data_IF_029744874660
#
_entry.id   IF_029744874660
#
_cell.length_a   1.000
_cell.length_b   1.000
_cell.length_c   1.000
_cell.angle_alpha   90.00
_cell.angle_beta   90.00
_cell.angle_gamma   90.00
#
_symmetry.space_group_name_H-M   'P 1'
#
loop_
_entity.id
_entity.type
_entity.pdbx_description
1 polymer ?
#
# COMPACT_ATOMS: atom_id res chain seq x y z
N UNK A 1 -18.96 11.27 -32.69
CA UNK A 1 -19.03 10.68 -31.39
C UNK A 1 -19.27 9.34 -31.26
N UNK A 2 -19.29 8.40 -32.75
CA UNK A 2 -19.27 7.10 -32.83
C UNK A 2 -17.77 6.77 -32.54
N UNK A 3 -17.11 7.65 -33.53
CA UNK A 3 -15.23 6.91 -33.43
C UNK A 3 -15.49 6.84 -31.97
N UNK A 4 -15.66 8.09 -30.83
CA UNK A 4 -15.20 8.17 -29.42
C UNK A 4 -15.93 6.55 -28.90
N UNK A 5 -17.14 6.56 -29.03
CA UNK A 5 -17.49 4.98 -28.35
C UNK A 5 -16.64 4.05 -28.76
N UNK A 6 -16.08 3.91 -29.96
CA UNK A 6 -15.88 3.02 -30.49
C UNK A 6 -13.92 2.83 -30.13
N UNK A 7 -13.57 3.58 -30.20
CA UNK A 7 -12.39 4.10 -29.17
C UNK A 7 -12.40 3.92 -27.95
N UNK A 8 -12.91 4.15 -26.92
CA UNK A 8 -13.17 4.18 -25.57
C UNK A 8 -13.36 3.23 -24.84
N UNK A 9 -14.46 2.35 -25.56
CA UNK A 9 -14.73 0.77 -25.56
C UNK A 9 -13.51 -0.45 -26.18
N UNK A 10 -12.74 -0.06 -26.82
CA UNK A 10 -11.57 -0.38 -27.40
C UNK A 10 -10.70 -0.67 -26.39
N UNK A 11 -10.68 0.68 -25.71
CA UNK A 11 -9.67 1.08 -24.76
C UNK A 11 -9.47 0.56 -23.48
N UNK A 12 -10.61 0.15 -23.41
CA UNK A 12 -10.95 -0.48 -22.11
C UNK A 12 -10.84 -1.95 -22.32
N UNK A 13 -11.05 -2.64 -22.86
CA UNK A 13 -10.58 -3.91 -23.49
C UNK A 13 -9.39 -4.05 -24.19
N UNK A 14 -8.83 -3.34 -24.26
CA UNK A 14 -7.18 -3.16 -24.39
C UNK A 14 -6.41 -3.44 -22.83
N UNK A 15 -7.14 -2.51 -21.90
CA UNK A 15 -6.08 -1.89 -20.40
C UNK A 15 -6.79 -3.51 -20.43
N UNK A 16 -8.03 -4.34 -20.35
CA UNK A 16 -7.90 -5.15 -19.53
C UNK A 16 -7.21 -6.48 -20.19
N UNK A 17 -7.03 -6.70 -21.47
CA UNK A 17 -6.10 -7.34 -22.13
C UNK A 17 -4.44 -7.19 -21.69
N UNK A 18 -4.07 -6.27 -21.70
CA UNK A 18 -2.80 -5.83 -21.00
C UNK A 18 -2.89 -6.26 -20.06
N UNK A 19 -3.64 -6.13 -18.82
CA UNK A 19 -3.47 -6.31 -17.81
C UNK A 19 -3.54 -8.14 -17.55
N UNK A 20 -4.48 -8.98 -18.10
CA UNK A 20 -4.04 -10.04 -18.17
C UNK A 20 -2.91 -10.94 -19.16
N UNK A 21 -2.72 -10.16 -19.86
CA UNK A 21 -1.09 -10.40 -20.51
C UNK A 21 -0.11 -10.28 -19.11
N UNK A 22 0.07 -9.49 -18.89
CA UNK A 22 0.88 -9.23 -17.51
C UNK A 22 1.28 -10.24 -16.53
N UNK A 23 -0.38 -10.37 -16.29
CA UNK A 23 -0.25 -11.69 -15.53
C UNK A 23 -0.12 -12.86 -15.51
N UNK A 24 -0.57 -13.19 -17.04
CA UNK A 24 0.12 -14.44 -17.50
C UNK A 24 1.69 -15.10 -17.67
N UNK A 25 2.63 -13.51 -18.14
CA UNK A 25 4.29 -13.51 -17.98
C UNK A 25 4.72 -14.40 -16.28
N UNK A 26 4.04 -14.00 -15.68
CA UNK A 26 4.49 -14.34 -14.11
C UNK A 26 4.77 -15.91 -13.99
N UNK A 27 5.58 -16.55 -14.08
CA UNK A 27 5.89 -18.16 -13.91
C UNK A 27 5.44 -18.69 -12.16
N UNK A 28 5.96 -18.08 -11.55
CA UNK A 28 5.95 -18.22 -10.07
C UNK A 28 4.49 -18.04 -9.71
N UNK A 29 4.09 -19.14 -8.64
CA UNK A 29 2.71 -18.61 -8.44
C UNK A 29 2.80 -17.50 -7.80
N UNK A 30 3.80 -17.22 -6.43
CA UNK A 30 3.94 -16.12 -5.54
C UNK A 30 4.08 -15.15 -6.10
N UNK A 31 4.69 -14.28 -7.17
CA UNK A 31 4.91 -13.41 -8.05
C UNK A 31 3.38 -13.25 -8.47
N UNK A 32 2.71 -13.96 -9.10
CA UNK A 32 1.98 -13.72 -9.56
C UNK A 32 0.77 -13.48 -8.57
N UNK A 33 0.88 -13.65 -7.32
CA UNK A 33 -0.02 -13.40 -6.28
C UNK A 33 0.18 -12.51 -5.57
N UNK A 34 1.74 -12.22 -5.52
CA UNK A 34 1.48 -10.51 -5.23
C UNK A 34 1.12 -9.77 -6.27
N UNK A 35 1.52 -9.24 -7.53
CA UNK A 35 1.15 -8.80 -8.35
C UNK A 35 -0.04 -8.75 -8.40
N UNK A 36 -1.16 -9.92 -8.37
CA UNK A 36 -2.85 -9.70 -8.28
C UNK A 36 -3.34 -8.83 -7.55
N UNK A 37 -2.62 -9.65 -5.73
CA UNK A 37 -2.85 -8.59 -5.18
C UNK A 37 -2.90 -7.07 -4.18
N UNK A 38 -1.90 -6.68 -5.30
CA UNK A 38 -1.23 -5.22 -5.21
C UNK A 38 -1.84 -4.45 -6.46
N UNK A 39 -2.72 -4.79 -7.53
CA UNK A 39 -2.98 -4.21 -8.45
C UNK A 39 -4.03 -4.91 -9.48
N UNK A 40 -5.29 -6.10 -9.10
CA UNK A 40 -6.23 -6.35 -9.65
C UNK A 40 -7.23 -5.59 -9.83
N UNK A 41 -7.44 -4.91 -8.32
CA UNK A 41 -8.25 -4.11 -8.03
C UNK A 41 -8.05 -2.73 -8.93
N UNK A 42 -6.77 -2.32 -8.90
CA UNK A 42 -6.63 -0.98 -8.98
C UNK A 42 -6.83 -0.92 -10.80
N UNK A 43 -6.07 -2.45 -11.81
CA UNK A 43 -6.76 -2.35 -13.23
C UNK A 43 -8.27 -2.43 -13.57
N UNK A 44 -8.89 -3.23 -12.69
CA UNK A 44 -10.49 -2.69 -13.10
C UNK A 44 -11.10 -1.72 -13.02
N UNK A 45 -10.59 -1.04 -11.88
CA UNK A 45 -11.29 0.36 -12.01
C UNK A 45 -10.97 1.29 -13.24
N UNK A 46 -9.74 1.47 -13.73
CA UNK A 46 -9.67 1.57 -14.95
C UNK A 46 -10.40 1.21 -16.14
N UNK A 47 -10.19 -0.06 -16.12
CA UNK A 47 -11.24 -1.10 -17.00
C UNK A 47 -13.20 -0.39 -16.96
N UNK A 48 -13.55 -0.25 -15.90
CA UNK A 48 -14.84 0.31 -15.72
C UNK A 48 -14.94 2.04 -15.99
N UNK A 49 -13.74 2.56 -15.59
CA UNK A 49 -13.56 4.27 -15.89
C UNK A 49 -14.10 4.35 -17.38
N UNK A 50 -13.17 3.73 -17.96
CA UNK A 50 -13.17 3.73 -20.07
C UNK A 50 -14.45 2.94 -20.28
N UNK A 51 -15.19 2.16 -19.53
CA UNK A 51 -16.45 1.46 -20.04
C UNK A 51 -17.52 3.39 -19.09
N UNK A 52 -17.25 3.68 -18.44
CA UNK A 52 -18.50 4.78 -18.39
C UNK A 52 -18.11 6.08 -19.08
N UNK A 53 -16.95 6.43 -20.04
CA UNK A 53 -16.38 6.67 -20.87
C UNK A 53 -16.80 6.66 -22.54
N UNK A 54 -16.75 5.71 -22.45
CA UNK A 54 -17.53 4.53 -23.42
C UNK A 54 -19.17 5.00 -23.44
N UNK A 55 -19.70 4.55 -22.01
CA UNK A 55 -21.56 4.84 -22.11
C UNK A 55 -21.67 6.76 -22.16
N UNK A 56 -20.55 7.51 -21.80
CA UNK A 56 -21.13 8.82 -21.84
C UNK A 56 -20.83 9.10 -23.32
N UNK A 57 -20.01 8.39 -24.48
CA UNK A 57 -19.84 9.00 -25.30
C UNK A 57 -21.08 8.23 -26.31
N UNK A 58 -21.76 7.32 -25.99
CA UNK A 58 -22.72 6.88 -26.24
C UNK A 58 -24.19 6.91 -26.18
N UNK A 59 -24.29 7.78 -24.84
CA UNK A 59 -25.59 8.79 -24.70
C UNK A 59 -25.48 9.60 -25.80
N UNK A 60 -24.45 10.79 -26.06
CA UNK A 60 -24.46 11.57 -27.00
C UNK A 60 -24.35 11.49 -28.19
N UNK A 61 -25.02 9.76 -28.91
CA UNK A 61 -24.96 9.15 -30.18
C UNK A 61 -26.24 9.56 -30.15
N UNK A 62 -27.48 9.26 -29.43
CA UNK A 62 -28.85 9.27 -29.30
C UNK A 62 -29.15 10.64 -29.70
N UNK A 63 -30.27 10.68 -30.62
CA UNK A 63 -30.95 11.74 -31.50
C UNK A 63 -29.74 13.14 -32.07
N UNK A 64 -28.30 12.94 -32.09
CA UNK A 64 -27.68 13.73 -32.70
C UNK A 64 -27.76 14.84 -33.85
N UNK A 65 -28.54 13.78 -34.50
CA UNK A 65 -28.85 14.68 -35.96
C UNK A 65 -29.81 15.50 -35.84
N UNK A 66 -30.67 15.84 -34.82
CA UNK A 66 -31.93 16.44 -34.06
C UNK A 66 -31.63 17.49 -33.96
N UNK A 67 -30.27 18.29 -33.90
CA UNK A 67 -29.34 19.31 -32.95
C UNK A 67 -28.33 19.51 -33.00
N UNK A 68 -28.42 20.57 -34.23
CA UNK A 68 -27.27 21.47 -35.09
C UNK A 68 -27.06 22.22 -34.37
N UNK A 69 -27.68 23.31 -33.57
CA UNK A 69 -27.10 24.60 -32.91
C UNK A 69 -26.79 23.90 -31.41
N UNK A 70 -25.63 24.71 -31.18
CA UNK A 70 -25.11 25.00 -30.00
C UNK A 70 -26.52 25.77 -29.36
N UNK A 71 -26.98 25.13 -27.98
CA UNK A 71 -28.61 25.55 -27.02
C UNK A 71 -28.77 24.92 -25.67
N UNK A 72 -29.59 24.61 -25.05
CA UNK A 72 -29.85 24.00 -23.60
C UNK A 72 -29.89 22.53 -24.17
N UNK A 73 -30.09 21.82 -25.10
CA UNK A 73 -30.16 20.69 -25.15
C UNK A 73 -29.25 19.89 -25.44
N UNK A 74 -27.88 20.57 -26.01
CA UNK A 74 -26.46 19.92 -25.56
C UNK A 74 -26.14 19.93 -24.29
N UNK A 75 -26.28 21.14 -23.04
CA UNK A 75 -25.79 21.07 -22.05
C UNK A 75 -26.42 20.36 -21.26
N UNK A 76 -27.82 19.52 -21.46
CA UNK A 76 -28.42 18.92 -20.98
C UNK A 76 -28.37 17.51 -21.22
N UNK A 77 -27.53 17.38 -22.87
CA UNK A 77 -26.83 15.93 -23.01
C UNK A 77 -25.80 15.84 -22.25
N UNK A 78 -24.96 16.98 -22.51
CA UNK A 78 -23.25 17.03 -21.68
C UNK A 78 -23.85 16.41 -20.50
N UNK A 79 -24.47 16.73 -19.61
CA UNK A 79 -24.81 16.48 -17.71
C UNK A 79 -25.22 15.01 -17.81
N UNK A 80 -26.41 14.51 -18.63
CA UNK A 80 -26.64 13.25 -19.20
C UNK A 80 -25.27 12.07 -18.79
N UNK A 81 -24.46 12.93 -19.58
CA UNK A 81 -23.40 11.89 -19.99
C UNK A 81 -22.83 11.44 -19.36
N UNK A 82 -22.07 12.71 -18.42
CA UNK A 82 -21.60 12.45 -17.51
C UNK A 82 -22.06 12.05 -15.85
N UNK A 83 -23.17 12.44 -15.79
CA UNK A 83 -24.44 11.49 -14.65
C UNK A 83 -23.92 10.00 -15.46
N UNK A 84 -24.20 9.83 -16.06
CA UNK A 84 -24.26 8.14 -16.59
C UNK A 84 -22.65 7.67 -16.58
N UNK A 85 -21.58 8.07 -16.92
CA UNK A 85 -20.46 7.94 -16.88
C UNK A 85 -20.11 7.99 -15.34
N UNK A 86 -20.27 8.92 -14.37
CA UNK A 86 -19.97 8.72 -13.05
C UNK A 86 -20.89 7.55 -12.44
N UNK A 87 -22.19 7.07 -12.74
CA UNK A 87 -22.73 6.35 -11.98
C UNK A 87 -22.60 4.94 -12.20
N UNK A 88 -21.93 4.73 -13.69
CA UNK A 88 -21.39 3.30 -13.99
C UNK A 88 -19.90 3.16 -13.11
N UNK A 89 -19.64 4.35 -13.22
CA UNK A 89 -17.56 4.60 -12.70
C UNK A 89 -18.23 3.78 -11.37
N UNK A 90 -18.70 4.50 -10.84
CA UNK A 90 -18.79 4.69 -9.31
C UNK A 90 -19.58 3.19 -8.90
N UNK A 91 -20.81 2.74 -9.17
CA UNK A 91 -20.91 1.81 -8.80
C UNK A 91 -20.45 0.85 -8.62
N UNK A 92 -19.36 0.35 -10.36
CA UNK A 92 -18.48 -0.61 -10.58
C UNK A 92 -17.43 -0.80 -9.76
N UNK A 93 -17.36 0.79 -8.89
CA UNK A 93 -15.72 0.91 -7.74
C UNK A 93 -16.27 0.41 -6.89
N UNK A 94 -17.45 0.65 -6.39
CA UNK A 94 -18.01 -0.25 -5.42
C UNK A 94 -18.49 -1.23 -5.19
N UNK A 95 -18.82 -2.10 -6.17
CA UNK A 95 -18.83 -3.53 -6.46
C UNK A 95 -17.12 -4.20 -6.08
N UNK A 96 -16.83 -3.31 -6.77
CA UNK A 96 -15.07 -3.75 -6.23
C UNK A 96 -14.27 -3.60 -5.29
N UNK A 97 -14.92 -2.62 -4.55
CA UNK A 97 -14.28 -2.68 -2.87
C UNK A 97 -14.97 -3.20 -2.09
N UNK A 98 -16.26 -3.74 -2.24
CA UNK A 98 -16.94 -4.37 -1.26
C UNK A 98 -17.17 -6.32 -1.60
N UNK A 99 -17.42 -6.07 -2.69
CA UNK A 99 -18.42 -7.55 -2.89
C UNK A 99 -17.06 -8.22 -3.94
N UNK A 100 -15.89 -7.48 -4.82
CA UNK A 100 -14.72 -8.30 -5.36
C UNK A 100 -13.65 -9.04 -4.61
N UNK A 101 -13.14 -8.07 -2.99
CA UNK A 101 -12.55 -9.15 -2.29
C UNK A 101 -12.85 -10.80 -2.36
N UNK A 102 -13.66 -11.00 -1.97
CA UNK A 102 -13.98 -12.51 -1.40
C UNK A 102 -13.26 -13.55 -2.95
N UNK A 103 -14.22 -12.74 -4.01
CA UNK A 103 -13.63 -13.91 -5.58
C UNK A 103 -12.13 -13.58 -5.49
N UNK A 104 -11.34 -12.77 -5.26
CA UNK A 104 -10.17 -12.19 -5.40
C UNK A 104 -9.28 -13.34 -4.24
N UNK A 105 -9.58 -12.82 -2.68
CA UNK A 105 -9.36 -13.87 -1.67
C UNK A 105 -9.14 -15.40 -2.15
N UNK A 106 -10.44 -15.89 -3.15
CA UNK A 106 -10.13 -17.25 -3.33
C UNK A 106 -9.64 -17.56 -4.09
N UNK A 107 -9.01 -16.80 -4.92
CA UNK A 107 -8.12 -16.94 -6.20
C UNK A 107 -6.71 -16.94 -6.04
N UNK A 108 -6.57 -16.23 -4.91
CA UNK A 108 -5.09 -15.89 -4.11
C UNK A 108 -4.90 -17.14 -2.96
N UNK A 109 -5.71 -17.82 -2.41
CA UNK A 109 -6.07 -18.52 -1.25
C UNK A 109 -5.27 -19.96 -2.42
N UNK A 110 -6.07 -20.02 -4.04
CA UNK A 110 -5.28 -21.27 -5.08
C UNK A 110 -4.07 -20.69 -5.11
N UNK A 111 -3.58 -19.72 -5.52
CA UNK A 111 -2.27 -19.52 -6.01
C UNK A 111 -1.13 -19.52 -4.44
N UNK A 112 -1.42 -19.59 -3.24
CA UNK A 112 -0.84 -19.85 -2.45
C UNK A 112 -0.74 -20.80 -2.21
N UNK A 113 -1.63 -22.03 -2.26
CA UNK A 113 -1.04 -23.33 -1.72
C UNK A 113 -1.21 -24.58 -3.39
N UNK A 114 -1.11 -23.75 -3.94
CA UNK A 114 -0.52 -24.65 -5.49
C UNK A 114 1.09 -25.00 -5.05
N UNK A 115 0.98 -26.40 -4.98
CA UNK A 115 3.00 -26.68 -5.15
C UNK A 115 3.60 -25.79 -6.56
N UNK A 116 4.80 -25.55 -5.34
CA UNK A 116 6.01 -24.90 -5.81
C UNK A 116 6.80 -26.27 -6.42
N UNK A 117 7.54 -25.56 -7.60
CA UNK A 117 8.52 -26.63 -8.62
C UNK A 117 9.68 -26.27 -7.79
N UNK A 118 10.65 -27.16 -7.49
CA UNK A 118 12.17 -26.95 -7.22
C UNK A 118 12.86 -26.56 -8.91
N UNK A 119 13.30 -25.38 -8.60
CA UNK A 119 14.53 -25.09 -10.06
C UNK A 119 14.94 -26.19 -10.67
N UNK A 120 15.97 -26.38 -9.35
CA UNK A 120 17.51 -27.78 -9.71
C UNK A 120 16.64 -28.97 -10.35
N UNK A 121 15.49 -29.64 -9.51
CA UNK A 121 14.80 -31.37 -9.91
C UNK A 121 13.71 -31.37 -10.60
N UNK A 122 13.27 -29.99 -11.15
CA UNK A 122 12.22 -29.78 -11.36
C UNK A 122 10.79 -30.60 -10.70
N UNK A 123 11.47 -31.26 -9.54
CA UNK A 123 10.24 -32.06 -8.27
C UNK A 123 8.76 -31.17 -7.93
N UNK A 124 7.89 -31.18 -7.63
CA UNK A 124 6.99 -30.37 -6.67
C UNK A 124 7.22 -30.64 -5.14
N UNK A 125 7.60 -29.30 -5.00
CA UNK A 125 8.10 -29.52 -3.50
C UNK A 125 6.51 -29.18 -2.55
N UNK A 126 6.62 -29.92 -1.18
CA UNK A 126 5.51 -30.38 -0.14
C UNK A 126 5.61 -28.92 0.84
N UNK A 127 4.57 -28.21 0.83
CA UNK A 127 3.98 -27.66 1.80
C UNK A 127 4.67 -28.00 3.47
N UNK A 128 5.11 -27.85 4.30
CA UNK A 128 5.19 -28.08 5.83
C UNK A 128 3.85 -27.46 6.84
N UNK A 129 3.78 -28.08 7.38
CA UNK A 129 2.83 -27.58 8.33
C UNK A 129 3.38 -26.89 9.14
N UNK A 130 2.80 -26.21 10.27
CA UNK A 130 3.15 -24.70 10.91
C UNK A 130 3.99 -25.39 12.02
N UNK A 131 3.59 -26.37 12.61
CA UNK A 131 4.71 -27.70 13.55
C UNK A 131 6.17 -27.87 12.78
N UNK A 132 5.52 -27.81 11.73
CA UNK A 132 7.09 -28.41 11.08
C UNK A 132 7.77 -27.34 10.37
N UNK A 133 7.55 -26.45 10.54
CA UNK A 133 8.28 -25.22 9.74
C UNK A 133 8.70 -24.32 10.54
N UNK A 134 8.48 -24.33 11.80
CA UNK A 134 9.35 -23.55 12.99
C UNK A 134 10.70 -24.04 13.15
N UNK A 135 11.22 -25.08 12.70
CA UNK A 135 12.67 -24.94 12.83
C UNK A 135 13.76 -24.79 11.42
N UNK A 136 12.80 -24.31 10.11
CA UNK A 136 13.42 -23.91 9.25
C UNK A 136 13.52 -22.11 9.50
N UNK A 137 11.90 -21.60 10.87
CA UNK A 137 12.47 -20.44 10.50
C UNK A 137 13.21 -19.93 11.30
N UNK A 138 13.81 -18.83 11.25
CA UNK A 138 14.49 -17.77 12.48
C UNK A 138 13.58 -17.21 13.13
N UNK A 139 14.07 -16.93 14.90
CA UNK A 139 13.58 -16.36 16.11
C UNK A 139 12.53 -14.99 15.59
N UNK A 140 12.72 -14.32 14.48
CA UNK A 140 12.50 -13.13 14.36
C UNK A 140 11.53 -13.46 13.09
N UNK A 141 11.49 -14.08 12.27
CA UNK A 141 10.15 -14.73 11.69
C UNK A 141 9.40 -15.69 12.63
N UNK A 142 9.31 -16.18 12.71
CA UNK A 142 8.44 -16.65 14.71
C UNK A 142 7.47 -16.00 15.10
N UNK A 143 8.69 -14.48 15.55
CA UNK A 143 8.14 -13.28 16.44
C UNK A 143 7.14 -12.83 15.41
N UNK A 144 7.41 -12.37 14.18
CA UNK A 144 6.52 -12.13 13.05
C UNK A 144 5.12 -12.93 13.15
N UNK A 145 4.86 -14.00 12.96
CA UNK A 145 4.03 -15.27 12.98
C UNK A 145 2.77 -15.03 14.33
N UNK A 146 3.79 -14.90 15.67
CA UNK A 146 3.36 -14.86 16.72
C UNK A 146 2.69 -13.58 17.05
N UNK A 147 2.79 -12.26 16.43
CA UNK A 147 2.12 -11.38 16.45
C UNK A 147 0.77 -11.21 15.36
N UNK A 148 1.06 -12.52 14.38
CA UNK A 148 -0.08 -12.12 13.11
C UNK A 148 0.51 -11.28 12.15
N UNK A 149 1.50 -10.97 11.99
CA UNK A 149 2.07 -9.48 11.30
C UNK A 149 2.17 -10.38 9.90
N UNK A 150 2.91 -11.43 9.97
CA UNK A 150 3.20 -11.47 8.56
C UNK A 150 3.35 -13.32 8.90
N UNK A 151 2.75 -13.89 7.79
CA UNK A 151 2.73 -15.57 7.88
C UNK A 151 3.75 -16.17 6.62
N UNK A 152 4.59 -17.09 7.34
CA UNK A 152 5.55 -17.53 6.32
C UNK A 152 4.79 -18.87 5.93
N UNK A 153 5.70 -19.31 4.62
CA UNK A 153 4.82 -20.92 4.07
C UNK A 153 6.24 -21.70 3.68
N UNK A 154 6.67 -22.25 4.60
CA UNK A 154 8.05 -23.13 3.85
C UNK A 154 7.83 -24.36 3.17
N UNK A 155 8.38 -24.30 1.68
CA UNK A 155 8.47 -25.59 0.93
C UNK A 155 9.51 -26.15 1.02
N UNK A 156 9.55 -27.73 1.06
CA UNK A 156 10.63 -28.10 0.82
C UNK A 156 10.50 -29.08 -0.38
N UNK A 157 11.88 -29.32 -0.25
CA UNK A 157 12.04 -31.19 -1.65
C UNK A 157 12.69 -31.45 -0.57
N UNK A 158 11.79 -32.88 -0.47
CA UNK A 158 12.41 -33.86 0.58
C UNK A 158 13.17 -34.98 0.08
N UNK A 159 13.43 -34.45 -1.88
CA UNK A 159 14.79 -35.48 -2.28
C UNK A 159 16.38 -34.80 -2.30
N UNK A 160 15.95 -33.31 -1.54
CA UNK A 160 17.37 -32.79 -2.06
C UNK A 160 17.53 -31.89 -0.69
N UNK A 161 16.61 -31.59 0.01
CA UNK A 161 16.43 -30.88 1.56
C UNK A 161 16.38 -29.71 1.16
N UNK A 162 16.23 -29.02 -0.11
CA UNK A 162 16.11 -27.73 -0.12
C UNK A 162 14.76 -26.75 0.02
N UNK A 163 15.31 -26.20 0.91
CA UNK A 163 13.70 -25.44 1.35
C UNK A 163 13.71 -23.61 0.70
N UNK A 164 12.50 -23.23 0.38
CA UNK A 164 12.28 -22.52 0.03
C UNK A 164 10.92 -21.50 0.88
N UNK A 165 11.04 -20.64 1.26
CA UNK A 165 10.30 -19.55 2.00
C UNK A 165 9.94 -18.75 1.91
N UNK A 166 8.46 -18.58 1.42
CA UNK A 166 7.65 -17.38 0.63
C UNK A 166 6.75 -16.85 2.11
N UNK A 167 6.74 -15.66 1.97
CA UNK A 167 6.75 -14.35 2.70
C UNK A 167 4.80 -14.13 2.27
N UNK A 168 4.02 -14.09 3.23
CA UNK A 168 2.50 -13.78 3.03
C UNK A 168 2.00 -12.38 4.42
N UNK A 169 1.19 -11.29 3.72
CA UNK A 169 0.73 -10.47 5.01
C UNK A 169 0.01 -11.58 6.02
N UNK A 170 -0.05 -10.73 7.22
CA UNK A 170 -0.78 -11.64 8.34
C UNK A 170 -2.31 -10.99 7.89
N UNK A 171 -2.95 -11.29 9.53
CA UNK A 171 -4.09 -10.15 9.30
C UNK A 171 -4.03 -9.29 10.79
N UNK A 172 -2.72 -9.61 11.51
CA UNK A 172 -2.83 -7.99 11.58
C UNK A 172 -1.87 -7.11 11.27
N UNK A 173 -1.72 -5.48 11.28
CA UNK A 173 -0.83 -4.94 11.03
C UNK A 173 -0.10 -4.77 12.32
N UNK A 174 1.60 -4.87 11.91
CA UNK A 174 2.78 -4.52 12.75
C UNK A 174 3.37 -3.66 12.13
N UNK A 175 4.51 -2.59 12.75
CA UNK A 175 5.24 -1.95 11.98
C UNK A 175 6.37 -2.47 11.96
N UNK A 176 7.84 -2.30 11.11
CA UNK A 176 8.64 -2.89 10.90
C UNK A 176 9.55 -2.21 12.59
N UNK A 177 10.11 -2.83 13.17
CA UNK A 177 10.94 -2.04 14.05
C UNK A 177 12.44 -1.82 13.46
N UNK A 178 12.92 -0.66 13.76
CA UNK A 178 14.40 -0.23 13.32
C UNK A 178 15.02 -0.77 13.87
N UNK A 179 14.89 -1.36 14.76
CA UNK A 179 16.56 -1.83 15.16
C UNK A 179 16.53 -3.15 15.00
N UNK A 180 15.77 -4.56 14.92
CA UNK A 180 16.07 -5.71 14.77
C UNK A 180 15.28 -5.69 13.16
N UNK A 181 14.36 -5.29 12.35
CA UNK A 181 14.37 -5.18 10.82
C UNK A 181 12.64 -5.71 10.84
N UNK A 182 12.33 -6.71 12.13
CA UNK A 182 10.82 -7.40 11.70
C UNK A 182 9.57 -6.76 12.23
N UNK A 183 8.61 -7.20 11.71
CA UNK A 183 7.35 -6.28 11.45
C UNK A 183 6.70 -6.65 13.03
N UNK A 184 7.26 -6.15 14.01
CA UNK A 184 7.34 -6.96 15.64
C UNK A 184 6.75 -5.76 15.82
N UNK A 185 6.50 -4.59 16.01
CA UNK A 185 6.62 -3.29 16.28
C UNK A 185 4.97 -2.88 16.44
N UNK A 186 4.32 -3.11 18.12
CA UNK A 186 2.81 -2.61 18.15
C UNK A 186 2.83 -1.30 18.93
N UNK A 187 1.75 -0.83 19.26
CA UNK A 187 1.23 -0.18 19.90
C UNK A 187 0.85 -0.84 21.21
N UNK A 188 1.40 0.08 22.32
CA UNK A 188 0.90 -0.63 23.36
C UNK A 188 0.03 0.15 24.62
N UNK A 189 0.41 1.72 24.24
CA UNK A 189 -0.30 2.78 24.57
C UNK A 189 -0.58 3.55 24.33
N UNK A 190 -1.81 4.50 24.54
CA UNK A 190 -1.71 5.79 23.98
C UNK A 190 -1.76 6.74 24.99
N UNK A 191 -1.16 7.55 24.98
CA UNK A 191 -1.17 8.97 26.74
C UNK A 191 -1.70 10.38 25.45
N UNK A 192 -2.92 10.78 26.43
CA UNK A 192 -3.17 12.42 25.73
C UNK A 192 -2.08 13.34 26.78
N UNK A 193 -0.97 13.79 25.55
CA UNK A 193 -0.08 14.31 26.40
C UNK A 193 -0.94 16.17 26.54
N UNK A 194 -1.57 16.77 25.70
CA UNK A 194 -2.19 17.97 25.57
C UNK A 194 -3.94 18.09 25.09
N UNK A 195 -4.09 18.36 26.28
CA UNK A 195 -5.98 18.78 25.40
C UNK A 195 -6.24 20.50 25.27
N UNK A 196 -6.96 20.54 24.37
CA UNK A 196 -7.78 21.88 24.06
C UNK A 196 -8.11 22.40 25.13
N UNK A 197 -9.19 23.58 25.18
CA UNK A 197 -10.15 24.16 26.30
C UNK A 197 -11.25 23.15 26.45
N UNK A 198 -12.01 22.40 25.15
CA UNK A 198 -12.37 22.12 25.53
C UNK A 198 -12.56 20.30 25.68
N UNK A 199 -11.62 20.15 25.84
CA UNK A 199 -10.99 18.68 27.01
C UNK A 199 -10.67 17.76 25.72
N UNK A 200 -11.11 18.17 24.11
CA UNK A 200 -10.83 17.16 23.10
C UNK A 200 -9.27 17.38 22.89
N UNK A 201 -8.33 15.70 22.66
CA UNK A 201 -7.04 15.21 22.55
C UNK A 201 -6.52 16.76 21.42
N UNK A 202 -5.09 17.44 21.80
CA UNK A 202 -4.78 18.43 20.95
C UNK A 202 -3.58 17.38 20.19
N UNK A 203 -3.04 16.88 21.04
CA UNK A 203 -1.68 15.50 21.04
C UNK A 203 -1.82 14.42 21.76
N UNK A 204 -1.17 13.64 21.09
CA UNK A 204 -1.26 11.99 21.68
C UNK A 204 0.16 11.59 21.72
N UNK A 205 0.63 10.51 22.21
CA UNK A 205 1.69 9.95 22.52
C UNK A 205 1.83 8.63 22.15
N UNK A 206 2.40 8.13 21.08
CA UNK A 206 1.73 6.56 20.93
C UNK A 206 3.27 5.85 21.27
N UNK A 207 3.18 4.90 22.39
CA UNK A 207 4.13 4.28 22.71
C UNK A 207 4.04 2.74 22.20
N UNK A 208 5.11 2.38 21.52
CA UNK A 208 5.24 1.26 20.44
C UNK A 208 6.38 0.30 21.28
N UNK A 209 6.16 -0.62 21.15
CA UNK A 209 7.23 -1.83 21.43
C UNK A 209 6.65 -2.92 20.21
N UNK A 210 8.03 -3.47 20.11
CA UNK A 210 8.77 -4.11 19.46
C UNK A 210 8.63 -5.77 20.52
N UNK A 211 7.50 -6.87 19.96
CA UNK A 211 7.43 -7.63 20.27
C UNK A 211 8.78 -8.73 20.60
N UNK A 212 9.53 -8.58 19.66
CA UNK A 212 10.67 -9.60 19.53
C UNK A 212 12.08 -8.87 20.40
N UNK A 213 12.58 -7.81 19.75
CA UNK A 213 13.51 -7.44 20.13
C UNK A 213 13.42 -6.36 21.77
N UNK A 214 12.54 -6.27 22.08
CA UNK A 214 11.76 -5.57 23.46
C UNK A 214 11.88 -3.74 23.08
N UNK A 215 13.14 -3.33 22.06
CA UNK A 215 12.90 -1.87 21.90
C UNK A 215 11.37 -1.08 21.72
N UNK A 216 11.83 0.16 22.85
CA UNK A 216 10.75 0.80 22.65
C UNK A 216 10.53 2.23 22.37
N UNK A 217 9.46 2.43 21.87
CA UNK A 217 9.45 3.81 20.49
C UNK A 217 8.27 4.47 20.98
N UNK A 218 8.84 6.02 20.97
CA UNK A 218 7.07 6.75 21.56
C UNK A 218 7.40 7.80 20.03
N UNK A 219 6.15 7.76 19.81
CA UNK A 219 5.85 8.96 18.33
C UNK A 219 4.47 9.75 18.69
N UNK A 220 5.30 11.29 18.91
CA UNK A 220 3.76 12.28 18.94
C UNK A 220 3.10 12.35 17.62
N UNK A 221 1.77 12.74 17.23
CA UNK A 221 0.91 12.75 16.41
C UNK A 221 -0.04 14.02 17.31
N UNK A 222 -0.17 15.33 16.45
CA UNK A 222 -0.81 16.12 16.52
C UNK A 222 -2.57 15.64 15.84
N UNK A 223 -2.94 15.54 16.95
CA UNK A 223 -4.90 15.60 16.44
C UNK A 223 -5.90 16.51 16.03
N UNK A 224 -5.74 16.48 14.31
CA UNK A 224 -6.04 17.38 13.66
C UNK A 224 -7.53 17.77 14.29
N UNK A 225 -8.13 18.59 14.50
CA UNK A 225 -9.55 19.12 14.83
C UNK A 225 -10.43 19.86 12.82
N UNK A 226 -9.21 19.40 12.24
CA UNK A 226 -9.88 20.17 10.72
C UNK A 226 -11.39 18.94 10.44
N UNK A 227 -12.14 19.81 10.05
CA UNK A 227 -13.39 19.41 9.32
C UNK A 227 -13.39 19.01 8.28
N UNK A 228 -14.23 18.87 7.16
CA UNK A 228 -14.01 18.27 5.79
C UNK A 228 -14.04 19.56 5.12
N UNK A 229 -14.33 20.34 5.54
CA UNK A 229 -14.14 22.13 4.96
C UNK A 229 -12.84 23.04 4.52
N UNK A 230 -12.31 22.46 5.91
CA UNK A 230 -10.91 23.18 5.82
C UNK A 230 -9.87 22.32 4.75
N UNK A 231 -9.69 20.90 4.58
CA UNK A 231 -9.31 20.29 3.60
C UNK A 231 -9.75 20.94 2.41
N UNK A 232 -10.68 21.43 1.76
CA UNK A 232 -10.85 21.79 0.34
C UNK A 232 -10.58 23.22 0.65
N UNK A 233 -10.26 23.82 1.11
CA UNK A 233 -8.92 25.18 1.23
C UNK A 233 -7.64 24.67 1.00
N UNK A 234 -7.07 23.73 1.38
CA UNK A 234 -6.08 22.87 1.48
C UNK A 234 -5.12 22.79 0.07
N UNK A 235 -4.72 23.87 -0.25
CA UNK A 235 -3.95 23.03 -1.88
C UNK A 235 -2.89 22.40 -1.15
N UNK A 236 -2.61 21.27 -1.64
CA UNK A 236 -1.87 20.07 -1.34
C UNK A 236 -0.36 20.51 -1.81
N UNK A 237 0.31 20.76 -0.75
CA UNK A 237 1.64 20.91 -0.70
C UNK A 237 2.62 20.01 -1.47
N UNK A 238 2.38 19.78 -2.53
CA UNK A 238 3.55 19.51 -3.23
C UNK A 238 4.98 20.02 -3.01
N UNK A 239 5.36 20.11 -1.91
CA UNK A 239 6.68 20.21 -1.84
C UNK A 239 7.85 19.16 -2.67
N UNK A 240 7.71 20.03 -3.80
CA UNK A 240 8.77 18.75 -5.07
C UNK A 240 10.26 18.63 -4.34
N UNK A 241 10.22 17.74 -3.37
CA UNK A 241 11.80 17.59 -3.47
C UNK A 241 12.82 17.73 -4.19
N UNK A 242 13.20 18.96 -4.30
CA UNK A 242 14.46 19.30 -5.18
C UNK A 242 15.53 18.84 -5.34
N UNK A 243 15.37 17.88 -3.66
CA UNK A 243 16.86 17.39 -2.90
C UNK A 243 16.56 16.09 -3.20
N UNK A 244 17.39 15.53 -3.94
CA UNK A 244 17.38 13.63 -3.55
C UNK A 244 17.36 13.39 -2.28
N UNK A 245 16.97 13.86 -0.90
CA UNK A 245 17.67 13.30 0.37
C UNK A 245 16.30 13.57 1.38
N UNK A 246 15.80 12.33 1.52
CA UNK A 246 14.86 11.88 2.62
C UNK A 246 15.00 11.96 4.27
N UNK A 247 16.49 11.97 4.26
CA UNK A 247 16.54 12.28 5.55
C UNK A 247 18.43 12.02 6.04
N UNK A 248 19.15 12.91 6.86
CA UNK A 248 19.98 12.81 7.26
C UNK A 248 20.56 12.48 8.37
N UNK A 249 21.10 11.62 9.08
CA UNK A 249 21.39 10.79 10.29
C UNK A 249 22.80 11.18 10.81
N UNK A 250 23.20 11.68 11.39
CA UNK A 250 24.85 11.59 12.66
C UNK A 250 24.23 10.88 13.46
N UNK A 251 25.94 10.17 13.96
CA UNK A 251 26.33 9.85 15.26
C UNK A 251 27.24 10.09 15.49
N UNK A 252 27.22 10.55 16.73
CA UNK A 252 28.11 11.18 17.16
C UNK A 252 29.26 9.91 18.48
N UNK A 253 30.23 9.68 18.42
CA UNK A 253 30.92 8.87 19.05
C UNK A 253 32.03 9.08 19.94
N UNK A 254 31.97 9.30 21.23
CA UNK A 254 32.80 9.36 22.23
C UNK A 254 33.88 8.64 22.88
N UNK A 255 34.99 9.37 23.32
CA UNK A 255 36.28 8.35 23.36
C UNK A 255 35.89 7.14 24.78
N UNK A 256 35.07 7.75 25.44
CA UNK A 256 34.62 7.60 26.54
C UNK A 256 33.43 6.44 26.49
N UNK A 257 32.48 6.41 25.12
CA UNK A 257 32.36 5.16 24.82
C UNK A 257 30.52 5.74 24.59
N UNK A 258 30.43 6.89 25.04
CA UNK A 258 28.84 7.07 24.78
C UNK A 258 28.54 7.76 23.33
N UNK A 259 27.45 6.92 22.47
CA UNK A 259 26.69 7.35 21.35
C UNK A 259 25.55 8.29 21.85
N UNK A 260 25.59 9.77 20.70
CA UNK A 260 24.20 10.56 20.50
C UNK A 260 24.25 10.61 18.97
N UNK A 261 22.77 10.13 18.55
CA UNK A 261 22.26 10.55 17.37
C UNK A 261 21.08 11.61 17.18
N UNK A 262 21.23 12.09 15.89
CA UNK A 262 20.61 13.39 15.32
C UNK A 262 20.08 12.91 14.49
N UNK A 263 18.86 13.01 14.15
CA UNK A 263 17.95 12.84 12.49
C UNK A 263 17.68 14.37 12.10
N UNK A 264 18.75 15.20 10.69
CA UNK A 264 17.66 16.14 10.25
C UNK A 264 17.41 15.86 8.82
N UNK A 265 15.61 16.62 8.25
CA UNK A 265 14.89 16.52 7.00
C UNK A 265 15.46 17.04 6.12
N UNK A 266 16.88 18.06 6.33
CA UNK A 266 17.54 18.93 5.22
C UNK A 266 18.69 18.82 5.45
N UNK A 267 19.78 19.38 4.40
CA UNK A 267 21.51 19.55 4.35
C UNK A 267 21.72 21.19 5.36
N UNK A 268 20.35 21.86 5.38
CA UNK A 268 20.56 23.34 5.72
C UNK A 268 19.86 23.17 7.23
N UNK A 269 19.72 22.03 7.73
CA UNK A 269 18.67 21.75 9.20
C UNK A 269 20.24 21.55 9.43
N UNK A 270 20.97 20.93 9.17
CA UNK A 270 22.26 20.12 9.80
C UNK A 270 23.33 21.11 9.49
N UNK A 271 23.45 21.75 8.98
CA UNK A 271 24.98 22.56 8.60
C UNK A 271 24.54 23.38 10.04
N UNK A 272 22.93 24.09 10.32
CA UNK A 272 22.92 24.79 11.77
C UNK A 272 23.08 24.15 12.71
N UNK A 273 22.47 23.01 13.21
CA UNK A 273 23.07 22.11 13.89
C UNK A 273 24.25 21.94 14.15
N UNK A 274 25.23 21.57 12.85
CA UNK A 274 26.87 21.56 13.27
C UNK A 274 27.43 23.11 13.40
N UNK A 275 27.03 24.33 13.49
CA UNK A 275 27.16 25.31 13.43
C UNK A 275 26.99 25.94 15.17
N UNK A 276 25.52 25.43 16.11
CA UNK A 276 24.94 25.91 16.76
C UNK A 276 25.72 24.69 18.19
N UNK A 277 25.64 23.39 17.55
CA UNK A 277 26.50 22.24 18.69
C UNK A 277 27.49 22.50 18.71
N UNK A 278 27.30 22.37 20.37
CA UNK A 278 28.59 22.40 20.99
C UNK A 278 29.39 20.94 21.75
N UNK A 279 30.04 20.65 21.03
CA UNK A 279 30.72 19.07 20.80
C UNK A 279 31.33 18.83 22.04
N UNK A 280 31.82 19.32 23.42
CA UNK A 280 32.24 19.35 24.38
C UNK A 280 30.64 18.41 25.30
N UNK A 281 30.03 18.91 24.85
CA UNK A 281 28.62 18.04 25.55
C UNK A 281 28.08 16.77 25.46
N UNK A 282 29.54 16.01 24.56
CA UNK A 282 29.21 14.57 24.23
C UNK A 282 30.06 13.98 25.05
N UNK A 283 30.79 14.02 25.99
CA UNK A 283 31.96 13.70 27.28
C UNK A 283 30.44 13.42 28.04
#
# INVERSE_FOLDING_TARGET
>A
MTVGTVVTLATAILVYFLYKLRVSLFKEPKEKYDYINATEIRWFKRVYFFFGLAAACAVNLYGYEQFTEIGLPFFVRLFFSFACATLISYVAALILEYYYPTKLNLKLRKLRYTPRINPKTGRKMRMLSEDEEDVHLNEGMQAEENVFSIDYDVWIDESTSEVKIEKYQGHLIALQCNNCGFYTMKVQREEVVERNEDGSPKEILKHYQCSYCKNVRATQFVVSRKESEDYKLQKPKQERNTRSIDLVKIDLHSTLGARKTFEFKSIEELEKFLKEFDFDKVS
#
